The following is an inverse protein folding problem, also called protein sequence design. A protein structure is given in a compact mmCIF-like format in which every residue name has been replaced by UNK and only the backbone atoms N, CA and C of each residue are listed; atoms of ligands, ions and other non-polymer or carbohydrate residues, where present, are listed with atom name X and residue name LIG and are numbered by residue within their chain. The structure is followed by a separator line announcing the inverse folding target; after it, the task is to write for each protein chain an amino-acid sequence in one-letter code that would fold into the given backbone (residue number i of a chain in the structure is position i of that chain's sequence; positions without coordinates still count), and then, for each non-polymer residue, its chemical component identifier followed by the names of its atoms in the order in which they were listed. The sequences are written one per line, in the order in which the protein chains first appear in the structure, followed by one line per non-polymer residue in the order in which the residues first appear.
data_IF_334205441005
#
_entry.id   IF_334205441005
#
_cell.length_a   1.000
_cell.length_b   1.000
_cell.length_c   1.000
_cell.angle_alpha   90.00
_cell.angle_beta   90.00
_cell.angle_gamma   90.00
#
_symmetry.space_group_name_H-M   'P 1'
#
loop_
_entity.id
_entity.type
_entity.pdbx_description
1 polymer ?
#
# COMPACT_ATOMS: atom_id res chain seq x y z
N UNK A 1 7.79 -1.03 -11.89
CA UNK A 1 6.82 -2.33 -12.07
C UNK A 1 5.30 -1.32 -12.33
N UNK A 2 4.53 -1.51 -12.97
CA UNK A 2 3.62 -1.41 -13.50
C UNK A 2 2.61 -2.74 -12.24
N UNK A 3 1.81 -2.64 -11.42
CA UNK A 3 1.38 -3.50 -10.78
C UNK A 3 0.40 -4.34 -12.19
N UNK A 4 0.74 -5.74 -12.15
CA UNK A 4 -0.42 -6.47 -13.30
C UNK A 4 -1.65 -7.24 -12.33
N UNK A 5 -2.72 -6.61 -12.35
CA UNK A 5 -3.98 -7.08 -11.80
C UNK A 5 -4.81 -7.87 -12.28
N UNK A 6 -5.28 -9.27 -12.44
CA UNK A 6 -6.38 -9.92 -12.93
C UNK A 6 -7.20 -9.21 -13.27
N UNK A 7 -7.38 -7.92 -12.76
CA UNK A 7 -9.12 -7.40 -12.65
C UNK A 7 -8.81 -6.28 -13.81
N UNK A 8 -9.48 -5.95 -14.77
CA UNK A 8 -8.98 -4.83 -15.47
C UNK A 8 -10.35 -4.12 -15.81
N UNK A 9 -11.32 -3.66 -15.10
CA UNK A 9 -12.80 -2.83 -15.69
C UNK A 9 -11.69 -1.44 -15.61
N UNK A 10 -10.61 -1.72 -14.28
CA UNK A 10 -10.52 0.23 -13.77
C UNK A 10 -9.15 -0.32 -13.61
N UNK A 11 -8.23 0.98 -13.86
CA UNK A 11 -6.67 0.96 -13.68
C UNK A 11 -6.68 2.47 -12.96
N UNK A 12 -5.53 2.28 -12.20
CA UNK A 12 -5.48 3.72 -11.89
C UNK A 12 -3.83 3.59 -11.01
N UNK A 13 -3.54 4.55 -10.45
CA UNK A 13 -2.38 4.83 -9.32
C UNK A 13 -3.06 5.21 -7.80
N UNK A 14 -1.99 5.23 -7.16
CA UNK A 14 -1.97 5.56 -5.60
C UNK A 14 -0.97 6.01 -5.09
N UNK A 15 -0.86 7.26 -4.33
CA UNK A 15 -0.25 7.67 -3.37
C UNK A 15 -0.04 7.88 -2.08
N UNK A 16 0.66 7.46 -1.19
CA UNK A 16 0.79 6.93 0.25
C UNK A 16 1.23 8.10 1.08
N UNK A 17 0.82 8.70 1.86
CA UNK A 17 2.04 8.85 3.35
C UNK A 17 1.69 8.02 4.52
N UNK A 18 3.15 7.46 4.37
CA UNK A 18 3.40 6.66 6.19
C UNK A 18 2.86 7.36 7.30
N UNK A 19 1.96 7.02 7.94
CA UNK A 19 1.12 8.07 9.58
C UNK A 19 2.32 8.43 10.40
N UNK A 20 2.07 9.44 11.10
CA UNK A 20 3.37 10.02 11.72
C UNK A 20 3.69 9.43 13.21
N UNK A 21 2.29 7.94 13.66
CA UNK A 21 3.12 7.86 14.72
C UNK A 21 3.86 6.52 14.36
N UNK A 22 4.29 6.41 13.18
CA UNK A 22 4.77 5.31 12.84
C UNK A 22 6.29 5.58 12.40
N UNK A 23 6.01 7.29 12.54
CA UNK A 23 7.68 7.81 12.06
C UNK A 23 7.49 8.19 10.81
N UNK A 24 6.69 8.25 10.21
CA UNK A 24 6.55 7.96 8.72
C UNK A 24 7.30 7.15 7.81
N UNK A 25 7.44 6.39 8.71
CA UNK A 25 8.51 4.54 7.89
C UNK A 25 7.35 3.54 8.46
N UNK A 26 7.67 2.74 6.91
CA UNK A 26 7.26 1.37 7.13
C UNK A 26 7.94 0.55 7.52
N UNK A 27 9.33 0.61 7.39
CA UNK A 27 10.46 -0.08 8.07
C UNK A 27 10.15 -0.35 9.57
N UNK A 28 10.09 1.46 10.23
CA UNK A 28 9.50 0.87 11.78
C UNK A 28 8.55 -0.05 11.98
N UNK A 29 7.33 0.37 11.62
CA UNK A 29 6.08 -0.02 11.61
C UNK A 29 6.44 -1.81 11.74
N UNK A 30 7.18 -2.52 10.63
CA UNK A 30 7.51 -4.03 10.67
C UNK A 30 8.33 -4.50 11.66
N UNK A 31 9.42 -3.71 12.14
CA UNK A 31 10.41 -3.60 12.98
C UNK A 31 9.61 -4.29 14.23
N UNK A 32 8.70 -3.23 14.64
CA UNK A 32 7.82 -2.68 15.91
C UNK A 32 6.66 -4.06 16.14
N UNK A 33 6.40 -4.33 14.78
CA UNK A 33 5.28 -5.04 14.75
C UNK A 33 5.76 -6.52 14.69
N UNK A 34 6.20 -7.00 13.59
CA UNK A 34 6.92 -8.30 13.89
C UNK A 34 8.00 -8.70 14.23
N UNK A 35 7.85 -9.65 15.55
CA UNK A 35 9.00 -9.87 16.08
C UNK A 35 10.10 -10.71 15.28
N UNK A 36 9.49 -11.20 14.29
CA UNK A 36 9.95 -12.16 13.58
C UNK A 36 10.68 -11.68 11.78
N UNK A 37 10.75 -10.31 12.29
CA UNK A 37 11.19 -9.42 11.07
C UNK A 37 12.31 -8.57 11.46
N UNK A 38 13.37 -9.34 10.85
CA UNK A 38 14.51 -8.82 10.62
C UNK A 38 15.01 -7.38 10.04
N UNK A 39 15.10 -6.50 10.88
CA UNK A 39 14.57 -5.16 10.03
C UNK A 39 16.31 -4.63 9.92
N UNK A 40 17.45 -5.64 10.05
CA UNK A 40 19.03 -5.63 9.71
C UNK A 40 19.07 -5.96 8.30
N UNK A 41 18.25 -6.97 8.21
CA UNK A 41 19.06 -7.48 7.03
C UNK A 41 18.08 -6.95 5.77
N UNK A 42 16.71 -7.27 5.87
CA UNK A 42 15.66 -6.25 4.95
C UNK A 42 14.97 -5.38 5.38
N UNK A 43 14.94 -4.35 3.75
CA UNK A 43 14.53 -3.00 3.70
C UNK A 43 13.66 -2.66 2.79
N UNK A 44 12.36 -2.37 3.78
CA UNK A 44 11.32 -2.61 2.96
C UNK A 44 10.47 -1.11 2.17
N UNK A 45 10.05 -1.19 1.20
CA UNK A 45 10.15 0.13 0.12
C UNK A 45 8.71 0.04 -0.15
N UNK A 46 7.41 -0.54 0.28
CA UNK A 46 6.13 -0.53 -0.24
C UNK A 46 5.64 -2.03 0.55
N UNK A 47 4.34 -2.01 0.00
CA UNK A 47 3.06 -2.87 0.27
C UNK A 47 2.31 -2.84 -1.25
N UNK A 48 1.31 -4.18 -1.28
CA UNK A 48 0.52 -4.45 -1.88
C UNK A 48 -0.70 -5.09 -0.95
N UNK A 49 -1.56 -4.22 -1.10
CA UNK A 49 -2.96 -4.28 -0.56
C UNK A 49 -3.78 -4.83 -1.30
N UNK A 50 -4.78 -5.87 -1.00
CA UNK A 50 -6.08 -6.66 -1.67
C UNK A 50 -7.29 -6.69 -0.58
N UNK A 51 -8.10 -6.11 -1.07
CA UNK A 51 -9.61 -5.63 -0.42
C UNK A 51 -10.77 -6.51 -0.83
N UNK A 52 -11.08 -7.63 -0.12
CA UNK A 52 -12.08 -8.09 -0.12
C UNK A 52 -13.46 -7.39 0.23
N UNK A 53 -14.39 -8.34 -0.20
CA UNK A 53 -16.03 -7.93 0.11
C UNK A 53 -16.15 -8.21 1.75
N UNK A 54 -15.31 -8.53 2.25
CA UNK A 54 -14.94 -9.25 3.59
C UNK A 54 -15.27 -8.65 5.07
N UNK A 55 -14.81 -7.19 5.20
CA UNK A 55 -13.80 -6.95 5.98
C UNK A 55 -12.55 -7.07 6.14
N UNK A 56 -12.10 -7.50 5.27
CA UNK A 56 -10.53 -7.98 5.35
C UNK A 56 -9.68 -7.32 4.23
N UNK A 57 -8.28 -6.87 4.58
CA UNK A 57 -7.20 -6.36 3.99
C UNK A 57 -6.02 -7.47 4.47
N UNK A 58 -6.32 -7.76 2.73
CA UNK A 58 -4.07 -8.79 2.21
C UNK A 58 -3.53 -7.53 2.34
N UNK A 59 -2.59 -7.67 3.28
CA UNK A 59 -0.89 -7.23 2.88
C UNK A 59 -0.13 -7.59 2.45
N UNK A 60 0.83 -6.93 1.60
CA UNK A 60 1.83 -8.14 1.75
C UNK A 60 3.30 -6.58 1.06
N UNK A 61 4.21 -6.88 2.19
CA UNK A 61 5.54 -5.83 2.51
C UNK A 61 6.46 -6.38 1.47
N UNK A 62 6.77 -5.51 0.03
CA UNK A 62 7.69 -5.25 -0.67
C UNK A 62 9.15 -5.29 0.30
N UNK A 63 10.19 -5.99 0.56
CA UNK A 63 11.28 -5.96 1.00
C UNK A 63 12.32 -6.00 0.25
N UNK A 64 13.46 -5.45 -0.15
CA UNK A 64 15.12 -5.70 -0.18
C UNK A 64 15.53 -6.62 0.75
N UNK A 65 16.15 -7.57 0.03
CA UNK A 65 17.06 -8.23 1.07
C UNK A 65 18.18 -8.30 0.79
N UNK A 66 19.36 -7.61 1.98
CA UNK A 66 20.57 -6.78 1.64
C UNK A 66 21.48 -7.81 1.61
N UNK A 67 21.38 -9.19 1.68
CA UNK A 67 22.31 -9.98 1.66
C UNK A 67 22.28 -10.88 0.31
N UNK A 68 20.81 -11.17 0.00
CA UNK A 68 21.12 -12.16 -0.92
C UNK A 68 20.54 -11.40 -2.40
N UNK A 69 20.79 -9.69 -2.42
CA UNK A 69 19.59 -8.79 -3.22
C UNK A 69 18.68 -9.04 -4.22
N UNK A 70 17.87 -9.13 -3.14
CA UNK A 70 16.35 -9.81 -4.60
C UNK A 70 15.25 -9.14 -3.23
N UNK A 71 14.67 -8.80 -3.90
CA UNK A 71 12.97 -8.27 -3.47
C UNK A 71 12.30 -9.89 -3.29
N UNK A 72 11.88 -9.35 -1.93
CA UNK A 72 10.62 -10.60 -1.27
C UNK A 72 9.82 -9.43 -0.61
N UNK A 73 8.82 -10.20 -1.05
CA UNK A 73 7.30 -10.47 -0.40
C UNK A 73 6.98 -10.96 1.05
N UNK A 74 6.76 -10.09 2.13
CA UNK A 74 6.47 -10.55 3.22
C UNK A 74 4.59 -10.43 3.59
N UNK A 75 4.50 -11.70 4.20
CA UNK A 75 2.87 -12.04 4.18
C UNK A 75 2.51 -11.81 5.64
N UNK A 76 1.87 -11.20 6.25
CA UNK A 76 1.56 -11.44 7.72
C UNK A 76 0.43 -12.35 7.76
N UNK A 77 0.74 -13.56 8.90
CA UNK A 77 -0.47 -15.15 8.66
C UNK A 77 -2.07 -14.31 8.72
N UNK A 78 -2.21 -13.00 9.69
CA UNK A 78 -3.61 -12.60 10.04
C UNK A 78 -3.69 -11.41 8.84
N UNK A 79 -5.17 -11.49 8.67
CA UNK A 79 -5.54 -10.08 7.83
C UNK A 79 -6.09 -9.35 8.50
N UNK A 80 -5.91 -7.74 8.10
CA UNK A 80 -6.06 -6.82 8.38
C UNK A 80 -7.68 -6.09 8.51
N UNK A 81 -8.41 -5.55 9.38
CA UNK A 81 -9.44 -5.03 8.95
C UNK A 81 -9.28 -3.66 8.56
N UNK A 82 -9.58 -3.32 7.46
CA UNK A 82 -9.75 -2.26 6.54
C UNK A 82 -9.09 -1.24 7.62
N UNK A 83 -9.59 -0.66 8.74
CA UNK A 83 -9.42 0.59 9.73
C UNK A 83 -8.22 0.41 9.84
N UNK A 84 -6.93 -0.81 10.16
CA UNK A 84 -6.10 -1.07 10.46
C UNK A 84 -4.90 -0.50 9.31
N UNK A 85 -5.45 -1.20 8.64
CA UNK A 85 -4.73 -1.36 7.02
C UNK A 85 -4.46 0.46 6.85
N UNK A 86 -5.36 1.39 6.22
CA UNK A 86 -5.74 2.42 6.41
C UNK A 86 -5.42 3.33 7.39
N UNK A 87 -5.03 2.90 8.75
CA UNK A 87 -4.00 4.03 10.10
C UNK A 87 -2.90 3.65 9.60
N UNK A 88 -2.10 2.61 8.65
CA UNK A 88 -0.67 2.38 8.10
C UNK A 88 -0.98 4.20 7.77
N UNK A 89 -1.52 4.61 7.38
CA UNK A 89 -1.41 5.88 6.64
C UNK A 89 -2.32 6.95 6.93
N UNK A 90 -1.13 8.43 6.96
CA UNK A 90 -1.79 9.80 7.24
C UNK A 90 -3.41 10.19 5.83
N UNK A 91 -2.27 10.18 4.63
CA UNK A 91 -2.95 9.96 3.52
C UNK A 91 -2.80 8.82 2.72
N UNK A 92 -3.74 8.47 2.27
CA UNK A 92 -4.05 7.13 1.12
C UNK A 92 -4.65 7.73 0.07
N UNK A 93 -4.62 8.31 -0.88
CA UNK A 93 -5.18 9.00 -2.62
C UNK A 93 -5.02 7.66 -3.21
N UNK A 94 -6.39 7.22 -3.72
CA UNK A 94 -6.32 6.24 -4.83
C UNK A 94 -7.02 7.05 -6.15
N UNK A 95 -6.89 7.06 -7.31
CA UNK A 95 -7.22 7.26 -8.55
C UNK A 95 -7.16 6.31 -9.59
N UNK A 96 -8.88 6.17 -9.41
CA UNK A 96 -8.97 4.73 -10.48
C UNK A 96 -10.22 4.73 -11.77
N UNK A 97 -10.07 4.85 -12.83
CA UNK A 97 -10.64 4.79 -13.85
C UNK A 97 -10.55 4.12 -15.51
N UNK A 98 -11.34 3.85 -16.50
CA UNK A 98 -10.96 3.55 -17.45
C UNK A 98 -10.36 4.75 -18.01
N UNK A 99 -9.12 4.74 -18.82
CA UNK A 99 -7.97 5.06 -19.13
C UNK A 99 -7.83 6.59 -18.50
N UNK A 100 -7.73 6.20 -17.47
CA UNK A 100 -7.47 7.25 -16.33
C UNK A 100 -6.37 8.06 -16.44
N UNK A 101 -5.00 7.19 -17.04
CA UNK A 101 -3.57 7.58 -17.39
C UNK A 101 -3.51 8.69 -18.26
N UNK A 102 -5.10 8.89 -18.88
CA UNK A 102 -4.44 10.20 -20.60
C UNK A 102 -5.67 10.57 -19.95
N UNK A 103 -6.44 10.73 -18.75
CA UNK A 103 -7.36 11.63 -18.38
C UNK A 103 -6.48 12.97 -17.78
N UNK A 104 -6.95 13.94 -17.84
CA UNK A 104 -6.34 15.15 -17.07
C UNK A 104 -7.47 15.89 -16.60
N UNK A 105 -7.63 16.23 -15.23
CA UNK A 105 -8.33 16.82 -13.97
C UNK A 105 -7.67 18.16 -13.80
N UNK A 106 -8.53 18.87 -13.87
CA UNK A 106 -7.87 19.92 -12.76
C UNK A 106 -8.53 19.92 -11.74
N UNK A 107 -7.28 20.15 -10.67
CA UNK A 107 -8.06 20.43 -8.93
C UNK A 107 -8.84 21.64 -8.84
N UNK A 108 -9.10 21.79 -9.25
CA UNK A 108 -9.96 23.53 -9.40
C UNK A 108 -11.74 22.75 -10.19
N UNK A 109 -11.99 22.07 -11.14
CA UNK A 109 -13.12 21.47 -11.66
C UNK A 109 -13.78 20.71 -10.80
N UNK A 110 -13.93 20.84 -9.83
CA UNK A 110 -15.02 19.96 -8.41
C UNK A 110 -16.06 20.47 -8.83
N UNK A 111 -16.77 19.92 -9.08
CA UNK A 111 -18.48 19.68 -9.18
C UNK A 111 -19.05 18.42 -7.73
N UNK A 112 -19.44 19.24 -6.99
CA UNK A 112 -20.45 18.60 -5.87
C UNK A 112 -21.61 17.70 -6.23
N UNK A 113 -21.65 16.63 -6.17
CA UNK A 113 -23.20 15.82 -6.14
C UNK A 113 -23.74 16.01 -5.20
N UNK A 114 -25.05 16.59 -4.94
CA UNK A 114 -26.67 16.96 -4.12
C UNK A 114 -27.36 15.70 -4.75
#
# INVERSE_FOLDING_TARGET
MIASVQYNDLKGTAAADVSDHLSNSLQKFLVDTYKSFDGDRYSCHGCTMWISNKGYVLMEFICYDNVEHKYLKFIPENHYLYQDAFNLFKRFEIVIGTHIDEIEVDSEDVQALI
#
